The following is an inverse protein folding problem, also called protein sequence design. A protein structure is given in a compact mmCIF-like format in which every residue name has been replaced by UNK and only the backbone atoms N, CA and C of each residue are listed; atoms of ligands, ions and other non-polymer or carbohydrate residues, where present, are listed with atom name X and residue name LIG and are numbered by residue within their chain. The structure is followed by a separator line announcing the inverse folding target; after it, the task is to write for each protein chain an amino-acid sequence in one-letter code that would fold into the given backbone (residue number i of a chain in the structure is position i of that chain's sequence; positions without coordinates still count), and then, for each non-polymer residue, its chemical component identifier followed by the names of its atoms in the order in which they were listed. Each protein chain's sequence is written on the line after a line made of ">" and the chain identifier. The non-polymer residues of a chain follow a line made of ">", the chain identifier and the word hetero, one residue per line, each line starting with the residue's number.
data_IF_865625609577
#
_entry.id   IF_865625609577
#
_cell.length_a   1.000
_cell.length_b   1.000
_cell.length_c   1.000
_cell.angle_alpha   90.00
_cell.angle_beta   90.00
_cell.angle_gamma   90.00
#
_symmetry.space_group_name_H-M   'P 1'
#
loop_
_entity.id
_entity.type
_entity.pdbx_description
1 polymer ?
#
# COMPACT_ATOMS: atom_id res chain seq x y z
N UNK A 1 -3.10 18.34 -11.22
CA UNK A 1 -1.86 19.13 -10.89
C UNK A 1 -1.95 20.06 -10.87
N UNK A 2 -2.85 21.11 -11.45
CA UNK A 2 -3.22 22.76 -11.56
C UNK A 2 -3.80 22.97 -10.10
N UNK A 3 -4.38 22.24 -9.68
CA UNK A 3 -5.07 22.32 -8.07
C UNK A 3 -4.20 22.80 -6.94
N UNK A 4 -3.06 21.85 -7.22
CA UNK A 4 -1.74 21.30 -6.25
C UNK A 4 -0.90 22.17 -6.62
N UNK A 5 -0.54 22.97 -7.58
CA UNK A 5 0.24 24.00 -7.71
C UNK A 5 -0.56 25.31 -7.10
N UNK A 6 -1.78 25.84 -7.80
CA UNK A 6 -2.27 26.47 -6.89
C UNK A 6 -2.26 26.78 -5.90
N UNK A 7 -3.22 25.81 -4.88
CA UNK A 7 -2.67 25.52 -3.55
C UNK A 7 -1.28 25.89 -2.98
N UNK A 8 -0.64 25.49 -3.50
CA UNK A 8 0.96 25.60 -3.32
C UNK A 8 1.12 26.81 -3.12
N UNK A 9 1.17 27.78 -4.28
CA UNK A 9 1.00 29.01 -4.48
C UNK A 9 0.53 30.05 -3.47
N UNK A 10 -0.66 29.48 -2.71
CA UNK A 10 -1.98 30.20 -2.09
C UNK A 10 -1.35 30.06 -0.56
N UNK A 11 0.42 28.96 -0.62
CA UNK A 11 0.15 28.73 0.63
C UNK A 11 -1.10 27.64 1.93
N UNK A 12 -1.54 26.97 0.92
CA UNK A 12 -2.98 26.81 1.61
C UNK A 12 -2.40 24.62 0.82
N UNK A 13 -3.38 23.96 2.03
CA UNK A 13 -2.79 22.29 1.76
C UNK A 13 -4.62 21.71 2.14
N UNK A 14 -5.52 22.29 1.49
CA UNK A 14 -6.79 21.68 1.47
C UNK A 14 -7.12 20.50 0.58
N UNK A 15 -7.93 19.27 1.37
CA UNK A 15 -8.49 18.61 0.72
C UNK A 15 -9.69 18.35 -0.20
N UNK A 16 -9.02 18.91 -1.19
CA UNK A 16 -10.07 19.21 -2.83
C UNK A 16 -10.85 17.82 -3.68
N UNK A 17 -12.05 17.83 -3.55
CA UNK A 17 -12.56 16.80 -4.64
C UNK A 17 -12.61 17.18 -5.50
N UNK A 18 -11.95 16.66 -7.00
CA UNK A 18 -12.12 17.35 -8.43
C UNK A 18 -12.66 16.42 -8.88
N UNK A 19 -13.88 15.39 -8.51
CA UNK A 19 -14.11 14.78 -9.35
C UNK A 19 -16.05 14.84 -8.57
N UNK A 20 -16.15 15.76 -8.44
CA UNK A 20 -17.71 15.41 -7.28
C UNK A 20 -19.09 15.00 -8.13
N UNK A 21 -18.72 15.45 -9.29
CA UNK A 21 -19.89 14.62 -10.30
C UNK A 21 -20.41 13.46 -10.15
N UNK A 22 -18.94 12.33 -9.63
CA UNK A 22 -18.98 10.99 -10.05
C UNK A 22 -18.80 10.22 -8.60
N UNK A 23 -18.26 11.64 -7.89
CA UNK A 23 -17.74 10.69 -6.16
C UNK A 23 -17.91 11.51 -4.96
N UNK A 24 -19.74 11.39 -4.59
CA UNK A 24 -19.74 12.24 -3.74
C UNK A 24 -19.33 12.41 -2.40
N UNK A 25 -19.30 13.18 -1.79
CA UNK A 25 -18.61 13.34 -0.37
C UNK A 25 -19.06 12.20 0.80
N UNK A 26 -20.21 11.96 0.81
CA UNK A 26 -20.42 10.39 1.31
C UNK A 26 -20.04 9.51 0.88
N UNK A 27 -19.68 9.18 -0.26
CA UNK A 27 -19.18 7.97 -0.67
C UNK A 27 -20.17 7.22 -1.38
N UNK A 28 -20.15 6.10 -1.85
CA UNK A 28 -21.21 5.66 -1.91
C UNK A 28 -22.11 4.51 -0.74
N UNK A 29 -23.08 5.17 -0.51
CA UNK A 29 -23.86 4.27 0.50
C UNK A 29 -23.54 2.83 0.44
N UNK A 30 -24.52 2.30 -0.73
CA UNK A 30 -24.95 1.20 -0.80
C UNK A 30 -23.07 0.25 -0.56
N UNK A 31 -22.42 1.22 -1.49
CA UNK A 31 -21.01 -0.34 -1.30
C UNK A 31 -20.48 0.00 0.44
N UNK A 32 -20.62 1.07 1.17
CA UNK A 32 -20.80 1.74 2.35
C UNK A 32 -21.13 0.34 2.85
N UNK A 33 -22.83 0.22 3.08
CA UNK A 33 -23.46 -1.02 3.72
C UNK A 33 -22.97 -2.01 3.94
N UNK A 34 -22.78 -2.16 2.52
CA UNK A 34 -22.33 -3.79 1.84
C UNK A 34 -21.18 -3.88 2.79
N UNK A 35 -19.69 -2.88 2.67
CA UNK A 35 -18.73 -3.18 3.58
C UNK A 35 -18.80 -3.57 4.85
N UNK A 36 -19.87 -3.10 5.57
CA UNK A 36 -19.73 -2.75 6.78
C UNK A 36 -21.10 -4.28 7.28
N UNK A 37 -21.72 -4.49 6.47
CA UNK A 37 -22.63 -5.81 6.48
C UNK A 37 -21.90 -7.21 6.78
N UNK A 38 -20.28 -7.42 5.76
CA UNK A 38 -19.77 -8.46 5.32
C UNK A 38 -18.71 -8.45 5.89
N UNK A 39 -17.94 -7.10 6.10
CA UNK A 39 -16.34 -6.93 6.33
C UNK A 39 -16.24 -6.24 8.00
N UNK A 40 -15.45 -7.14 8.48
CA UNK A 40 -14.84 -6.69 9.53
C UNK A 40 -13.48 -5.92 9.86
N UNK A 41 -13.04 -5.27 10.68
CA UNK A 41 -11.39 -4.76 10.87
C UNK A 41 -10.74 -5.81 11.78
N UNK A 42 -9.70 -6.06 11.04
CA UNK A 42 -8.68 -7.10 11.16
C UNK A 42 -7.33 -6.46 11.28
N UNK A 43 -6.66 -7.20 12.22
CA UNK A 43 -4.88 -6.99 12.20
C UNK A 43 -3.77 -7.47 10.40
N UNK A 44 -3.78 -6.97 10.14
CA UNK A 44 -2.92 -7.05 8.34
C UNK A 44 -1.54 -7.10 8.83
N UNK A 45 -0.89 -7.81 8.20
CA UNK A 45 0.56 -7.95 7.81
C UNK A 45 0.73 -7.09 6.33
N UNK A 46 1.45 -6.45 6.60
CA UNK A 46 1.68 -5.36 5.20
C UNK A 46 3.01 -5.15 4.82
N UNK A 47 2.98 -6.27 3.43
CA UNK A 47 4.47 -6.50 3.15
C UNK A 47 5.24 -5.36 3.13
N UNK A 48 6.71 -5.68 4.16
CA UNK A 48 7.64 -4.43 3.82
C UNK A 48 7.61 -3.78 4.89
N UNK A 49 6.26 -3.61 5.71
CA UNK A 49 6.02 -2.82 6.94
C UNK A 49 5.40 -3.08 8.34
N UNK A 50 4.86 -4.87 8.18
CA UNK A 50 5.01 -5.71 9.17
C UNK A 50 3.44 -5.64 9.54
N UNK A 51 2.88 -5.75 10.39
CA UNK A 51 1.61 -6.26 11.38
C UNK A 51 1.49 -4.93 11.62
N UNK A 52 0.30 -4.36 11.21
CA UNK A 52 -0.63 -2.99 11.34
C UNK A 52 -1.86 -3.21 12.40
N UNK A 53 -2.10 -3.24 13.60
CA UNK A 53 -3.49 -3.36 14.12
C UNK A 53 -4.75 -2.82 13.09
N UNK A 54 -5.65 -3.72 13.01
CA UNK A 54 -7.20 -3.26 12.72
C UNK A 54 -7.08 -2.57 11.72
N UNK A 55 -5.89 -2.54 10.89
CA UNK A 55 -5.70 -2.05 9.27
C UNK A 55 -6.13 -2.64 7.98
N UNK A 56 -6.34 -3.96 8.18
CA UNK A 56 -7.23 -4.70 7.36
C UNK A 56 -8.80 -5.16 7.35
N UNK A 57 -9.49 -5.61 6.25
CA UNK A 57 -10.51 -5.94 6.28
C UNK A 57 -10.46 -7.94 6.13
N UNK A 58 -11.79 -8.25 7.05
CA UNK A 58 -12.00 -9.55 7.07
C UNK A 58 -13.15 -10.25 6.58
N UNK A 59 -13.53 -11.07 6.23
CA UNK A 59 -15.42 -11.25 6.09
C UNK A 59 -15.39 -11.92 7.76
N UNK A 60 -16.46 -11.04 7.89
CA UNK A 60 -17.31 -11.94 8.98
C UNK A 60 -17.67 -12.87 9.13
N UNK A 61 -18.36 -13.83 10.39
CA UNK A 61 -18.35 -15.32 10.20
C UNK A 61 -19.54 -15.50 9.53
N UNK A 62 -20.18 -15.12 9.71
CA UNK A 62 -21.20 -15.62 8.44
C UNK A 62 -21.08 -15.87 6.50
N UNK A 63 -20.00 -14.91 6.39
CA UNK A 63 -19.80 -15.21 5.31
C UNK A 63 -18.33 -15.57 5.00
N UNK A 64 -17.42 -16.16 5.79
CA UNK A 64 -16.23 -17.06 5.61
C UNK A 64 -16.32 -17.90 4.28
N UNK A 65 -17.78 -18.91 4.34
CA UNK A 65 -17.90 -19.67 3.60
C UNK A 65 -17.41 -19.41 2.22
N UNK A 66 -17.73 -17.78 1.47
CA UNK A 66 -17.20 -17.47 0.77
C UNK A 66 -15.68 -16.74 0.30
N UNK A 67 -15.03 -17.48 1.26
CA UNK A 67 -13.39 -16.63 1.83
C UNK A 67 -12.50 -17.53 0.70
N UNK A 68 -12.00 -17.69 -0.62
CA UNK A 68 -11.45 -18.11 -1.28
C UNK A 68 -9.69 -18.90 -0.67
N UNK A 69 -9.64 -17.91 0.52
CA UNK A 69 -8.69 -18.65 1.24
C UNK A 69 -8.30 -19.76 2.06
N UNK A 70 -9.68 -19.93 2.41
CA UNK A 70 -10.41 -21.16 3.36
C UNK A 70 -10.96 -22.06 2.09
N UNK A 71 -11.65 -21.61 0.96
CA UNK A 71 -11.91 -22.65 0.30
C UNK A 71 -10.99 -23.15 -0.77
N UNK A 72 -9.55 -23.17 -1.14
CA UNK A 72 -8.71 -23.20 -1.72
C UNK A 72 -7.56 -23.45 -0.58
N UNK A 73 -7.84 -23.24 0.50
CA UNK A 73 -6.88 -23.96 1.55
C UNK A 73 -5.82 -22.95 1.22
N UNK A 74 -5.40 -21.85 0.68
CA UNK A 74 -4.41 -20.92 0.33
C UNK A 74 -3.61 -21.07 1.89
N UNK A 75 -2.15 -21.51 2.08
CA UNK A 75 -1.60 -21.20 2.57
C UNK A 75 -0.67 -19.41 2.53
N UNK A 76 -0.41 -18.60 2.94
CA UNK A 76 0.50 -17.63 3.21
C UNK A 76 1.61 -18.15 2.88
N UNK A 77 2.50 -17.49 1.68
CA UNK A 77 3.69 -17.84 1.97
C UNK A 77 4.53 -17.26 2.52
N UNK A 78 5.46 -17.87 3.30
CA UNK A 78 6.07 -17.16 3.89
C UNK A 78 7.27 -16.52 3.40
N UNK A 79 6.75 -15.12 2.48
CA UNK A 79 7.81 -14.35 1.64
C UNK A 79 8.73 -13.49 2.96
N UNK A 80 9.50 -14.26 3.18
CA UNK A 80 11.06 -13.46 3.73
C UNK A 80 11.22 -12.55 3.03
N UNK A 81 11.19 -11.64 2.96
CA UNK A 81 11.53 -10.06 2.84
C UNK A 81 13.17 -10.91 3.32
N UNK A 82 14.15 -10.19 2.50
CA UNK A 82 15.38 -9.88 3.30
C UNK A 82 15.29 -9.42 4.55
N UNK A 83 15.75 -10.08 5.41
CA UNK A 83 15.84 -9.49 6.49
C UNK A 83 16.45 -7.94 6.61
N UNK A 84 17.24 -8.06 5.68
CA UNK A 84 18.20 -6.57 5.81
C UNK A 84 17.62 -5.16 4.70
N UNK A 85 16.04 -5.39 4.22
CA UNK A 85 15.71 -4.61 3.34
C UNK A 85 15.01 -3.63 4.19
N UNK A 86 15.20 -2.52 4.35
CA UNK A 86 14.81 -1.61 4.67
C UNK A 86 13.60 -0.42 4.06
N UNK A 87 12.81 -1.67 3.24
CA UNK A 87 11.47 -0.95 2.39
C UNK A 87 10.70 -0.22 3.48
N UNK A 88 10.38 -0.38 4.30
CA UNK A 88 9.53 -0.10 5.23
C UNK A 88 10.06 0.64 5.95
N UNK A 89 10.60 1.48 6.11
CA UNK A 89 11.07 3.12 6.04
C UNK A 89 11.35 3.72 5.09
N UNK A 90 11.39 3.57 4.17
CA UNK A 90 11.24 4.34 2.69
C UNK A 90 9.92 4.46 2.11
N UNK A 91 8.96 3.42 2.19
CA UNK A 91 8.06 3.78 1.94
C UNK A 91 7.36 4.51 3.14
N UNK A 92 7.27 4.80 4.67
CA UNK A 92 6.79 5.94 5.15
C UNK A 92 7.54 7.10 5.30
N UNK A 93 8.89 7.51 3.87
CA UNK A 93 9.22 8.56 3.98
C UNK A 93 10.01 8.85 5.21
N UNK A 94 10.74 8.02 5.27
CA UNK A 94 11.84 7.91 6.51
C UNK A 94 12.96 7.71 6.45
N UNK A 95 13.30 7.11 4.91
CA UNK A 95 14.67 7.02 4.43
C UNK A 95 14.81 7.22 3.00
N UNK A 96 15.27 7.13 2.10
CA UNK A 96 15.91 7.55 0.67
C UNK A 96 16.32 5.83 0.03
N UNK A 97 15.82 5.55 -0.56
CA UNK A 97 16.71 4.54 -1.28
C UNK A 97 17.32 4.22 -1.15
N UNK A 98 18.57 5.07 -1.73
CA UNK A 98 20.15 5.68 -1.76
C UNK A 98 20.91 5.42 -0.41
N UNK A 99 19.86 5.44 1.15
CA UNK A 99 20.05 5.01 2.55
C UNK A 99 20.23 3.47 2.30
N UNK A 100 19.73 2.75 1.76
CA UNK A 100 19.91 1.33 1.72
C UNK A 100 20.99 0.63 1.12
N UNK A 101 22.07 -0.08 2.11
CA UNK A 101 23.17 -0.29 1.89
C UNK A 101 23.16 -1.69 0.49
N UNK A 102 22.61 -1.98 0.52
CA UNK A 102 21.73 -3.36 -1.12
C UNK A 102 21.63 -2.23 -2.19
N UNK A 103 21.23 -1.12 -1.85
CA UNK A 103 20.41 -0.28 -3.10
C UNK A 103 21.59 -0.17 -4.29
N UNK A 104 21.50 -0.41 -5.53
CA UNK A 104 22.02 -0.59 -6.97
C UNK A 104 23.05 -1.51 -6.85
N UNK A 105 23.81 -2.92 -5.54
CA UNK A 105 24.56 -3.46 -5.67
C UNK A 105 23.71 -4.66 -5.78
N UNK A 106 23.40 -5.22 -4.24
CA UNK A 106 23.02 -6.27 -4.03
C UNK A 106 20.91 -6.61 -4.89
N UNK A 107 20.52 -5.06 -5.00
CA UNK A 107 19.03 -4.83 -4.96
C UNK A 107 19.14 -4.11 -6.00
N UNK A 108 18.55 -4.77 -7.19
CA UNK A 108 18.44 -3.66 -8.50
C UNK A 108 17.12 -4.56 -9.09
N UNK A 109 16.65 -3.87 -10.46
CA UNK A 109 15.60 -4.31 -11.08
C UNK A 109 15.16 -5.68 -11.62
N UNK A 110 16.50 -6.40 -12.04
CA UNK A 110 16.75 -7.37 -12.21
C UNK A 110 17.10 -8.88 -11.30
N UNK A 111 17.68 -8.17 -9.64
CA UNK A 111 17.40 -8.92 -8.53
C UNK A 111 16.77 -8.16 -7.40
N UNK A 112 15.62 -8.38 -7.06
CA UNK A 112 15.25 -7.43 -6.47
C UNK A 112 14.83 -7.74 -5.32
N UNK A 113 15.65 -7.36 -3.80
CA UNK A 113 15.64 -7.55 -2.57
C UNK A 113 14.19 -7.40 -1.86
N UNK A 114 13.69 -6.02 -2.19
CA UNK A 114 12.31 -5.70 -1.67
C UNK A 114 11.40 -5.51 -2.63
N UNK A 115 10.20 -5.24 -2.20
CA UNK A 115 8.94 -5.17 -3.33
C UNK A 115 9.10 -3.86 -4.17
N UNK A 116 9.50 -2.65 -3.39
CA UNK A 116 9.74 -1.30 -3.78
C UNK A 116 10.82 -1.25 -5.21
N UNK A 117 11.26 -2.86 -5.26
CA UNK A 117 12.45 -2.36 -6.65
C UNK A 117 11.77 -3.46 -7.38
N UNK A 118 10.82 -4.34 -6.70
CA UNK A 118 9.95 -5.48 -8.05
C UNK A 118 9.28 -4.82 -9.14
N UNK A 119 8.87 -4.03 -9.11
CA UNK A 119 7.65 -2.96 -10.06
C UNK A 119 8.73 -2.08 -10.79
N UNK A 120 8.48 -1.22 -11.52
CA UNK A 120 9.32 -0.10 -12.64
C UNK A 120 8.36 1.25 -11.56
N UNK A 121 7.44 0.98 -11.03
CA UNK A 121 6.71 1.99 -10.47
C UNK A 121 7.01 2.10 -8.79
N UNK A 122 7.86 1.32 -8.87
CA UNK A 122 8.30 0.78 -6.98
C UNK A 122 8.86 2.21 -6.66
N UNK A 123 9.20 2.90 -5.99
CA UNK A 123 9.90 4.08 -4.95
C UNK A 123 11.81 3.66 -5.41
N UNK A 124 11.56 2.53 -5.29
CA UNK A 124 13.23 2.13 -5.59
C UNK A 124 13.68 1.62 -6.41
N UNK A 125 13.04 1.27 -7.05
CA UNK A 125 12.72 0.85 -8.96
C UNK A 125 13.09 2.02 -9.57
N UNK A 126 12.29 3.62 -9.57
CA UNK A 126 12.15 4.53 -9.94
C UNK A 126 13.51 5.19 -9.64
N UNK A 127 13.75 5.12 -8.36
CA UNK A 127 15.15 5.94 -7.96
C UNK A 127 16.48 5.73 -8.68
N UNK A 128 16.36 4.34 -8.61
CA UNK A 128 17.52 3.55 -9.45
C UNK A 128 17.39 4.25 -11.13
N UNK A 129 16.11 4.34 -11.86
CA UNK A 129 16.20 4.54 -13.52
C UNK A 129 16.58 6.12 -13.56
N UNK A 130 16.32 6.59 -12.67
CA UNK A 130 15.66 8.05 -12.35
C UNK A 130 16.97 9.41 -11.95
N UNK A 131 17.80 8.47 -11.18
CA UNK A 131 18.36 9.28 -10.53
C UNK A 131 20.20 9.09 -10.74
#
# INVERSE_FOLDING_TARGET
>A
IYRCVSQLEAGSYEVENAYKRAVPEQGNAAARQLIDEMLEPCDQDWRGIGIIPSSGLQLRSEYKRYSSRMRFQLRPEENQIASECIAGLIMRGLRQPSDCPHFGKACHPTHPLGAPMVSSEGVCAAYYRYK
#
